data_IF_923470126807
#
_entry.id   IF_923470126807
#
_cell.length_a   1.000
_cell.length_b   1.000
_cell.length_c   1.000
_cell.angle_alpha   90.00
_cell.angle_beta   90.00
_cell.angle_gamma   90.00
#
_symmetry.space_group_name_H-M   'P 1'
#
loop_
_entity.id
_entity.type
_entity.pdbx_description
1 polymer ?
#
# COMPACT_ATOMS: atom_id res chain seq x y z
N UNK A 1 18.58 -41.24 -17.57
CA UNK A 1 19.45 -39.61 -17.61
C UNK A 1 18.89 -39.23 -16.86
N UNK A 2 19.00 -38.26 -15.63
CA UNK A 2 18.55 -37.70 -15.00
C UNK A 2 19.29 -36.28 -15.43
N UNK A 3 18.18 -35.03 -15.92
CA UNK A 3 18.99 -33.64 -16.71
C UNK A 3 19.30 -33.26 -14.85
N UNK A 4 20.41 -32.93 -14.52
CA UNK A 4 20.79 -31.71 -13.16
C UNK A 4 20.41 -30.28 -13.48
N UNK A 5 20.03 -30.01 -14.45
CA UNK A 5 19.74 -28.53 -14.78
C UNK A 5 17.98 -28.43 -13.91
N UNK A 6 17.97 -28.61 -12.77
CA UNK A 6 17.17 -28.13 -11.86
C UNK A 6 17.10 -26.65 -11.81
N UNK A 7 16.60 -25.72 -12.79
CA UNK A 7 17.08 -24.45 -12.70
C UNK A 7 16.27 -24.02 -11.52
N UNK A 8 17.28 -23.66 -10.23
CA UNK A 8 16.39 -23.01 -9.29
C UNK A 8 16.30 -21.67 -9.96
N UNK A 9 14.89 -21.84 -10.56
CA UNK A 9 14.49 -19.84 -10.83
C UNK A 9 13.82 -19.34 -9.59
N UNK A 10 14.63 -18.27 -9.34
CA UNK A 10 14.50 -17.71 -8.23
C UNK A 10 13.03 -17.27 -7.98
N UNK A 11 12.17 -17.37 -7.42
CA UNK A 11 10.44 -17.01 -6.91
C UNK A 11 10.46 -15.86 -7.51
N UNK A 12 9.36 -15.86 -8.13
CA UNK A 12 9.14 -14.74 -8.81
C UNK A 12 8.89 -13.49 -7.69
N UNK A 13 9.27 -12.31 -8.26
CA UNK A 13 9.36 -11.31 -7.45
C UNK A 13 8.27 -11.21 -7.01
N UNK A 14 7.75 -10.98 -5.74
CA UNK A 14 6.58 -10.24 -4.80
C UNK A 14 6.12 -9.06 -5.20
N UNK A 15 4.70 -9.46 -5.83
CA UNK A 15 4.42 -7.74 -6.87
C UNK A 15 3.03 -7.53 -5.73
N UNK A 16 2.64 -6.33 -5.47
CA UNK A 16 1.76 -5.48 -4.97
C UNK A 16 0.89 -6.47 -4.44
N UNK A 17 0.06 -7.23 -5.43
CA UNK A 17 -0.93 -8.61 -4.86
C UNK A 17 -0.70 -9.49 -3.56
N UNK A 18 0.70 -9.56 -3.90
CA UNK A 18 0.76 -10.11 -2.91
C UNK A 18 0.96 -9.73 -1.63
N UNK A 19 0.69 -8.41 -0.87
CA UNK A 19 0.84 -7.64 0.14
C UNK A 19 -0.37 -6.62 0.12
N UNK A 20 -1.14 -6.33 -0.67
CA UNK A 20 -2.92 -5.51 -0.34
C UNK A 20 -2.97 -6.31 0.38
N UNK A 21 -4.48 -5.30 1.10
CA UNK A 21 -5.47 -5.84 1.93
C UNK A 21 -6.54 -5.41 0.83
N UNK A 22 -7.76 -6.24 1.22
CA UNK A 22 -8.90 -5.49 0.67
C UNK A 22 -9.20 -3.99 1.06
N UNK A 23 -9.66 -3.23 0.03
CA UNK A 23 -10.12 -1.47 0.15
C UNK A 23 -11.52 -1.71 0.89
N UNK A 24 -11.11 -0.57 2.04
CA UNK A 24 -12.65 -0.37 2.83
C UNK A 24 -13.39 0.70 2.31
N UNK A 25 -14.15 0.63 1.75
CA UNK A 25 -15.14 1.69 0.57
C UNK A 25 -16.47 1.96 1.22
N UNK A 26 -16.51 1.40 2.71
CA UNK A 26 -17.58 1.94 3.26
C UNK A 26 -17.79 3.94 3.71
N UNK A 27 -17.54 4.50 2.52
CA UNK A 27 -17.49 6.23 2.55
C UNK A 27 -17.73 6.58 1.28
N UNK A 28 -18.41 7.48 1.00
CA UNK A 28 -19.11 8.20 0.27
C UNK A 28 -18.88 9.72 0.54
N UNK A 29 -18.16 10.05 -0.88
CA UNK A 29 -18.08 11.87 -0.58
C UNK A 29 -18.66 12.23 0.31
N UNK A 30 -19.72 12.39 -0.37
CA UNK A 30 -20.84 13.20 0.80
C UNK A 30 -20.54 13.13 2.08
N UNK A 31 -20.33 11.95 2.68
CA UNK A 31 -20.26 11.41 4.57
C UNK A 31 -19.48 12.65 4.77
N UNK A 32 -19.57 13.04 6.24
CA UNK A 32 -18.98 13.96 7.31
C UNK A 32 -17.57 13.17 7.71
N UNK A 33 -16.34 14.08 7.63
CA UNK A 33 -15.10 13.55 7.63
C UNK A 33 -15.31 12.39 8.77
N UNK A 34 -16.00 12.73 10.20
CA UNK A 34 -15.98 12.06 11.55
C UNK A 34 -16.40 10.79 11.03
N UNK A 35 -17.28 10.54 10.44
CA UNK A 35 -17.62 9.25 9.91
C UNK A 35 -16.65 8.50 9.42
N UNK A 36 -16.03 9.45 8.11
CA UNK A 36 -14.38 8.36 7.72
C UNK A 36 -13.42 7.85 8.92
N UNK A 37 -13.14 8.99 10.11
CA UNK A 37 -12.61 8.78 11.17
C UNK A 37 -12.84 7.74 12.00
N UNK A 38 -14.08 7.85 12.51
CA UNK A 38 -14.47 6.07 12.85
C UNK A 38 -14.21 4.96 12.25
N UNK A 39 -14.96 4.91 11.08
CA UNK A 39 -14.53 3.98 10.52
C UNK A 39 -12.86 3.38 10.35
N UNK A 40 -12.22 4.22 10.32
CA UNK A 40 -10.55 4.11 10.37
C UNK A 40 -10.20 3.28 11.81
N UNK A 41 -11.06 3.61 12.90
CA UNK A 41 -10.99 3.26 13.86
C UNK A 41 -11.54 1.83 14.26
N UNK A 42 -12.60 1.38 13.34
CA UNK A 42 -13.15 0.63 13.92
C UNK A 42 -12.49 -0.56 12.44
N UNK A 43 -12.08 -0.38 11.43
CA UNK A 43 -11.29 -1.38 10.85
C UNK A 43 -9.82 -1.19 11.20
N UNK A 44 -9.06 -0.89 11.91
CA UNK A 44 -7.49 -0.33 12.32
C UNK A 44 -7.38 -0.16 11.09
N UNK A 45 -7.82 0.85 9.98
CA UNK A 45 -6.87 1.01 8.89
C UNK A 45 -7.01 2.86 8.94
N UNK A 46 -5.84 2.98 8.24
CA UNK A 46 -5.12 4.34 8.27
C UNK A 46 -5.39 5.08 6.89
N UNK A 47 -6.28 4.66 5.83
CA UNK A 47 -6.80 5.10 4.44
C UNK A 47 -8.06 4.39 3.84
N UNK A 48 -8.84 5.31 3.59
CA UNK A 48 -10.13 4.84 3.46
C UNK A 48 -10.54 5.23 1.99
N UNK A 49 -11.38 4.32 0.87
CA UNK A 49 -11.33 4.49 -0.45
C UNK A 49 -12.89 5.59 -0.13
N UNK A 50 -13.09 6.19 -1.08
CA UNK A 50 -13.86 7.12 -1.10
C UNK A 50 -14.97 6.50 -2.21
N UNK A 51 -16.09 6.43 -2.24
CA UNK A 51 -16.77 5.96 -3.56
C UNK A 51 -18.05 6.72 -3.70
N UNK A 52 -18.35 6.67 -5.35
CA UNK A 52 -19.58 7.91 -5.48
C UNK A 52 -20.89 7.07 -5.05
N UNK A 53 -21.87 7.38 -4.60
CA UNK A 53 -22.84 6.82 -3.90
C UNK A 53 -23.62 6.11 -5.19
N UNK A 54 -23.75 6.58 -6.28
CA UNK A 54 -24.97 6.64 -7.14
C UNK A 54 -24.37 5.52 -8.00
N UNK A 55 -22.52 5.30 -7.94
CA UNK A 55 -22.16 4.39 -9.23
C UNK A 55 -21.15 3.07 -7.98
N UNK A 56 -20.75 3.76 -7.02
CA UNK A 56 -19.90 2.71 -5.83
C UNK A 56 -18.90 2.96 -6.66
N UNK A 57 -18.33 3.83 -8.00
CA UNK A 57 -16.98 3.73 -8.51
C UNK A 57 -15.64 4.61 -7.56
N UNK A 58 -14.91 4.28 -7.22
CA UNK A 58 -13.75 5.09 -6.02
C UNK A 58 -13.45 6.57 -6.84
N UNK A 59 -13.77 7.52 -6.43
CA UNK A 59 -13.23 8.57 -6.82
C UNK A 59 -12.62 9.45 -5.80
N UNK A 60 -12.08 8.72 -4.91
CA UNK A 60 -10.60 9.44 -3.93
C UNK A 60 -10.43 8.78 -2.85
N UNK A 61 -9.37 9.42 -2.22
CA UNK A 61 -8.85 8.21 -1.00
C UNK A 61 -8.83 9.53 0.31
N UNK A 62 -9.31 9.61 1.66
CA UNK A 62 -9.16 10.01 2.67
C UNK A 62 -8.36 9.13 3.44
N UNK A 63 -7.20 10.04 4.08
CA UNK A 63 -6.22 9.22 5.24
C UNK A 63 -6.62 9.94 6.35
N UNK A 64 -5.84 9.12 7.66
CA UNK A 64 -5.55 10.14 8.77
C UNK A 64 -5.00 11.34 9.11
N UNK A 65 -4.07 11.37 8.00
CA UNK A 65 -3.42 12.42 7.46
C UNK A 65 -4.04 13.89 7.40
N UNK A 66 -4.78 13.40 6.46
CA UNK A 66 -6.29 14.69 5.93
C UNK A 66 -7.10 14.87 6.81
N UNK A 67 -7.56 14.08 8.02
CA UNK A 67 -8.23 14.06 9.09
C UNK A 67 -7.63 14.75 10.44
N UNK A 68 -5.99 15.09 10.52
CA UNK A 68 -5.24 15.70 11.10
C UNK A 68 -5.04 17.27 10.86
N UNK A 69 -5.14 17.04 8.82
CA UNK A 69 -4.85 18.16 8.67
C UNK A 69 -6.00 19.43 8.80
N UNK A 70 -7.66 18.51 8.65
CA UNK A 70 -8.75 19.23 9.44
C UNK A 70 -8.78 19.87 10.39
N UNK A 71 -8.97 18.97 11.59
CA UNK A 71 -8.49 19.57 12.90
C UNK A 71 -7.43 20.52 13.23
N UNK A 72 -6.16 20.41 12.88
CA UNK A 72 -5.08 21.65 12.64
C UNK A 72 -6.15 22.83 12.15
N UNK A 73 -6.47 22.46 10.95
CA UNK A 73 -7.03 24.11 10.50
C UNK A 73 -8.55 24.36 11.13
N UNK A 74 -8.37 23.83 12.25
CA UNK A 74 -9.49 24.37 13.08
C UNK A 74 -11.01 24.09 12.39
N UNK A 75 -11.34 23.11 11.56
CA UNK A 75 -12.26 22.30 11.14
C UNK A 75 -12.60 21.99 11.88
N UNK A 76 -14.41 21.63 11.97
CA UNK A 76 -15.04 20.65 12.30
C UNK A 76 -15.39 18.95 11.86
N UNK A 77 -14.94 18.15 12.63
CA UNK A 77 -14.67 17.17 11.37
C UNK A 77 -16.57 16.34 11.22
N UNK A 78 -17.56 16.38 11.77
CA UNK A 78 -18.25 16.81 11.50
C UNK A 78 -19.55 17.54 10.89
N UNK A 79 -18.88 18.56 10.33
CA UNK A 79 -19.08 19.68 9.41
C UNK A 79 -18.61 19.46 8.53
N UNK A 80 -17.56 19.11 8.26
CA UNK A 80 -16.73 18.72 6.72
C UNK A 80 -17.03 17.86 6.29
N UNK A 81 -17.40 17.84 4.93
CA UNK A 81 -17.77 16.77 3.97
C UNK A 81 -16.10 16.45 3.17
N UNK A 82 -16.17 14.49 3.32
CA UNK A 82 -15.03 13.98 2.88
C UNK A 82 -14.80 14.91 1.49
N UNK A 83 -15.09 14.38 0.24
CA UNK A 83 -15.10 15.69 -1.00
C UNK A 83 -14.12 16.86 -0.67
N UNK A 84 -14.53 17.30 0.69
CA UNK A 84 -13.83 18.60 0.73
C UNK A 84 -12.26 18.70 1.29
N UNK A 85 -11.71 17.47 1.98
CA UNK A 85 -10.06 16.67 2.03
C UNK A 85 -9.85 15.76 1.77
N UNK A 86 -10.28 15.03 1.01
CA UNK A 86 -10.11 13.66 0.31
C UNK A 86 -9.36 13.94 -1.10
N UNK A 87 -8.15 13.55 -1.24
CA UNK A 87 -7.08 13.26 -2.83
C UNK A 87 -8.19 12.62 -3.95
N UNK A 88 -8.63 13.38 -4.42
CA UNK A 88 -9.30 13.14 -6.12
C UNK A 88 -8.27 12.36 -6.65
N UNK A 89 -8.51 11.25 -7.54
CA UNK A 89 -7.83 10.65 -8.99
C UNK A 89 -6.69 10.25 -7.72
N UNK A 90 -6.52 9.74 -6.69
CA UNK A 90 -5.26 9.43 -6.46
C UNK A 90 -4.23 8.79 -7.42
N UNK A 91 -3.49 9.00 -6.93
CA UNK A 91 -1.86 7.75 -8.13
C UNK A 91 -2.62 6.23 -7.16
N UNK A 92 -2.68 6.03 -8.40
CA UNK A 92 -2.80 4.08 -8.23
C UNK A 92 -1.60 3.20 -8.37
N UNK A 93 -2.05 2.08 -7.99
CA UNK A 93 -0.46 1.02 -8.99
C UNK A 93 -1.36 -0.55 -9.66
N UNK A 94 -0.96 -1.05 -10.20
CA UNK A 94 -1.36 -2.24 -10.94
C UNK A 94 -1.27 -3.11 -9.76
N UNK A 95 -1.93 -4.43 -10.24
CA UNK A 95 -1.82 -5.63 -9.42
C UNK A 95 -0.42 -6.11 -9.86
N UNK A 96 0.27 -6.31 -10.93
CA UNK A 96 1.73 -6.46 -11.72
C UNK A 96 2.94 -6.16 -10.88
N UNK A 97 2.09 -4.71 -10.77
CA UNK A 97 3.63 -3.62 -10.04
C UNK A 97 4.15 -4.30 -9.13
N UNK A 98 5.39 -4.28 -9.14
CA UNK A 98 6.59 -4.83 -7.93
C UNK A 98 6.47 -4.28 -7.04
N UNK A 99 6.95 -4.88 -5.84
CA UNK A 99 6.93 -3.98 -4.75
C UNK A 99 7.86 -2.60 -5.00
N UNK A 100 9.33 -3.28 -5.12
CA UNK A 100 10.15 -2.70 -5.13
C UNK A 100 9.48 -0.80 -6.41
N UNK A 101 8.85 -1.14 -7.53
CA UNK A 101 8.37 -0.17 -8.05
C UNK A 101 6.98 0.73 -7.16
N UNK A 102 6.78 0.05 -6.41
CA UNK A 102 5.33 0.71 -5.60
C UNK A 102 6.10 1.23 -4.39
N UNK A 103 7.27 0.98 -4.04
CA UNK A 103 7.88 2.22 -3.01
C UNK A 103 8.48 2.92 -3.74
N UNK A 104 9.17 2.84 -5.04
CA UNK A 104 9.55 4.14 -5.63
C UNK A 104 8.58 5.37 -5.89
N UNK A 105 7.05 4.45 -6.04
CA UNK A 105 5.82 5.72 -6.73
C UNK A 105 5.59 6.65 -4.93
N UNK A 106 5.69 5.49 -4.58
CA UNK A 106 5.24 6.19 -2.54
C UNK A 106 6.43 7.32 -2.69
N UNK A 107 7.68 7.22 -2.58
CA UNK A 107 8.87 7.89 -1.84
C UNK A 107 9.16 9.00 -3.34
N UNK A 108 8.45 8.93 -4.83
CA UNK A 108 8.60 9.80 -5.51
C UNK A 108 7.61 10.82 -5.04
N UNK A 109 6.18 10.07 -4.63
CA UNK A 109 5.04 11.25 -4.55
C UNK A 109 4.52 11.22 -3.44
N UNK A 110 5.35 10.98 -2.46
CA UNK A 110 5.10 11.12 -1.04
C UNK A 110 3.95 10.40 -0.56
N UNK A 111 3.60 9.31 -1.12
CA UNK A 111 2.21 8.53 -0.65
C UNK A 111 2.37 7.98 0.13
N UNK A 112 1.63 7.26 1.08
CA UNK A 112 1.66 6.43 2.25
C UNK A 112 0.80 4.76 1.96
N UNK A 113 -0.23 5.13 1.00
CA UNK A 113 -1.15 4.04 0.41
C UNK A 113 -1.43 4.44 -0.70
N UNK A 114 -1.32 3.12 -1.66
CA UNK A 114 -1.61 3.10 -2.61
C UNK A 114 -2.80 2.34 -2.91
N UNK A 115 -3.90 2.62 -4.14
CA UNK A 115 -5.08 2.09 -4.21
C UNK A 115 -3.96 1.10 -5.52
N UNK A 116 -4.66 -0.63 -5.43
CA UNK A 116 -4.51 -1.54 -6.40
C UNK A 116 -5.26 -1.60 -7.32
N UNK A 117 -5.20 -1.51 -8.77
CA UNK A 117 -6.27 -1.47 -9.55
C UNK A 117 -6.14 -3.00 -10.49
N UNK A 118 -6.98 -3.87 -10.67
CA UNK A 118 -7.20 -5.01 -11.34
C UNK A 118 -7.83 -4.63 -12.74
N UNK A 119 -7.86 -5.89 -13.57
CA UNK A 119 -8.66 -5.87 -15.18
C UNK A 119 -10.33 -5.38 -14.68
N UNK A 120 -10.58 -5.34 -13.83
CA UNK A 120 -12.22 -5.31 -13.39
C UNK A 120 -12.32 -4.21 -12.08
N UNK A 121 -11.61 -3.76 -12.41
CA UNK A 121 -11.27 -2.33 -11.26
C UNK A 121 -10.56 -2.66 -10.04
N UNK A 122 -11.10 -1.83 -8.92
CA UNK A 122 -10.16 -1.68 -7.60
C UNK A 122 -10.24 -2.83 -7.01
N UNK A 123 -8.82 -3.62 -6.61
CA UNK A 123 -9.12 -4.74 -5.89
C UNK A 123 -8.33 -4.70 -4.74
N UNK A 124 -7.77 -3.83 -4.35
CA UNK A 124 -6.96 -4.03 -3.20
C UNK A 124 -6.43 -2.14 -2.79
N UNK A 125 -5.71 -2.53 -1.36
CA UNK A 125 -4.84 -1.16 -0.75
C UNK A 125 -3.83 -2.01 -0.27
N UNK A 126 -2.42 -0.80 -0.41
CA UNK A 126 -1.29 -0.83 -0.21
C UNK A 126 -0.56 -0.37 1.02
N UNK A 127 -0.38 0.23 2.16
CA UNK A 127 0.16 1.02 2.59
C UNK A 127 2.37 0.84 2.71
N UNK A 128 2.78 1.44 2.98
CA UNK A 128 3.88 1.83 3.39
C UNK A 128 4.58 1.28 3.94
N UNK A 129 4.02 0.41 5.21
CA UNK A 129 4.44 -0.49 6.33
C UNK A 129 4.38 -1.78 5.88
N UNK A 130 3.04 -2.15 4.90
CA UNK A 130 3.37 -3.54 4.28
C UNK A 130 4.46 -3.38 3.59
N UNK A 131 4.75 -2.42 2.83
CA UNK A 131 6.35 -2.48 1.42
C UNK A 131 7.20 -2.11 2.01
N UNK A 132 7.22 -1.82 2.98
CA UNK A 132 8.62 -1.87 3.98
C UNK A 132 9.43 -3.19 4.46
N UNK A 133 7.91 -3.99 5.07
CA UNK A 133 8.17 -5.44 5.49
C UNK A 133 8.64 -6.37 4.39
N UNK A 134 8.20 -6.21 2.88
CA UNK A 134 8.21 -6.93 2.04
C UNK A 134 9.64 -6.71 1.67
N UNK A 135 10.17 -5.38 1.62
CA UNK A 135 11.17 -5.15 1.16
C UNK A 135 12.75 -5.95 2.19
N UNK A 136 12.21 -5.67 3.89
CA UNK A 136 12.62 -5.92 4.68
C UNK A 136 12.95 -7.66 4.43
N UNK A 137 12.10 -8.11 4.42
CA UNK A 137 11.86 -9.85 4.14
C UNK A 137 13.04 -10.21 2.96
N UNK A 138 12.87 -9.78 2.05
CA UNK A 138 13.50 -9.67 0.48
C UNK A 138 14.88 -9.63 1.34
N UNK A 139 15.29 -8.76 1.81
CA UNK A 139 16.91 -8.38 2.26
C UNK A 139 17.52 -9.83 2.87
N UNK A 140 16.19 -9.79 3.74
CA UNK A 140 16.94 -11.43 5.10
C UNK A 140 17.43 -12.28 4.30
N UNK A 141 16.55 -12.48 3.10
CA UNK A 141 16.50 -13.89 2.07
C UNK A 141 17.96 -13.82 1.41
N UNK A 142 18.02 -12.36 0.77
CA UNK A 142 19.62 -12.32 -0.05
C UNK A 142 20.24 -12.31 0.68
N UNK A 143 20.27 -12.31 2.02
CA UNK A 143 21.63 -12.14 2.75
C UNK A 143 22.26 -13.24 3.59
N UNK A 144 21.58 -14.77 3.46
CA UNK A 144 21.41 -15.62 3.93
C UNK A 144 22.74 -16.36 3.18
N UNK A 145 22.90 -15.55 1.61
CA UNK A 145 23.50 -16.26 0.38
C UNK A 145 25.25 -16.30 0.23
N UNK A 146 25.50 -15.07 1.32
CA UNK A 146 26.34 -14.34 1.04
C UNK A 146 27.65 -14.18 2.51
N UNK A 147 27.27 -15.48 3.52
CA UNK A 147 28.33 -15.96 4.83
C UNK A 147 29.08 -16.85 4.49
N UNK A 148 29.83 -16.81 3.50
CA UNK A 148 30.96 -18.51 3.19
C UNK A 148 31.84 -18.18 2.57
N UNK A 149 32.50 -16.69 3.47
CA UNK A 149 34.28 -16.84 3.15
C UNK A 149 35.01 -17.66 4.21
N UNK A 150 35.34 -18.97 4.08
CA UNK A 150 36.37 -19.36 5.24
C UNK A 150 37.31 -18.43 4.83
N UNK A 151 37.44 -17.41 5.40
CA UNK A 151 39.37 -17.28 5.41
C UNK A 151 40.31 -18.43 5.48
N UNK A 152 40.80 -18.97 4.74
CA UNK A 152 41.88 -19.71 4.90
C UNK A 152 43.16 -18.38 5.43
N UNK A 153 43.54 -18.74 6.36
CA UNK A 153 44.67 -18.25 6.91
C UNK A 153 46.08 -19.36 6.27
N UNK A 154 46.51 -18.76 5.44
CA UNK A 154 47.59 -19.59 5.33
C UNK A 154 49.02 -19.75 6.96
N UNK A 155 49.31 -20.25 7.49
CA UNK A 155 50.52 -20.58 7.94
C UNK A 155 51.58 -20.33 7.47
N UNK A 156 52.43 -19.58 8.11
CA UNK A 156 54.25 -19.85 7.63
C UNK A 156 54.18 -18.97 8.47
#
# INVERSE_FOLDING_TARGET
>A
MTDPSAQHSAPPLATVADIMRPPVTAVEQNDHVGAAAYLMKRADATALIVTQAQTGQPVGIITEADISHAVADGKNPNDVRIYQMMTARPTVVNISTSIRDAAKVMTSGRFRHLPVMGDAGLVGIVDITDVCRALLEADVSGSSADTAQPEQSSPH
#
